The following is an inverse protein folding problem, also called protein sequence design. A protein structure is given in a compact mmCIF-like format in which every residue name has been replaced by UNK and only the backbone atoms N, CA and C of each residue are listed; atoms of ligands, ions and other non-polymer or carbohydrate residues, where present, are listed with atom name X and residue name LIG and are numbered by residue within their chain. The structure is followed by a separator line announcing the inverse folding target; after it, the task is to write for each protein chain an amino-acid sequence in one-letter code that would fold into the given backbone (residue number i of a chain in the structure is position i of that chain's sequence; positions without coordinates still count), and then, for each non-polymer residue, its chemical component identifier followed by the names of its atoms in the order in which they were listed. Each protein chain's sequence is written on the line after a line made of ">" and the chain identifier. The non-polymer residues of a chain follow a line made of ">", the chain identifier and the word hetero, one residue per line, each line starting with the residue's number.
data_IF_905023880492
#
_entry.id   IF_905023880492
#
_cell.length_a   1.000
_cell.length_b   1.000
_cell.length_c   1.000
_cell.angle_alpha   90.00
_cell.angle_beta   90.00
_cell.angle_gamma   90.00
#
_symmetry.space_group_name_H-M   'P 1'
#
loop_
_entity.id
_entity.type
_entity.pdbx_description
1 polymer ?
#
# COMPACT_ATOMS: atom_id res chain seq x y z
N UNK A 1 6.25 25.64 -12.16
CA UNK A 1 6.63 24.49 -11.82
C UNK A 1 6.65 23.91 -10.55
N UNK A 2 5.46 23.49 -9.97
CA UNK A 2 4.91 22.36 -8.64
C UNK A 2 6.04 21.51 -8.23
N UNK A 3 6.76 21.59 -7.59
CA UNK A 3 8.08 20.79 -6.68
C UNK A 3 6.71 19.60 -6.28
N UNK A 4 6.84 18.71 -7.34
CA UNK A 4 5.89 17.01 -6.58
C UNK A 4 6.48 17.09 -5.62
N UNK A 5 5.94 15.91 -4.59
CA UNK A 5 6.69 16.05 -3.57
C UNK A 5 7.73 14.69 -3.86
N UNK A 6 9.12 15.27 -3.97
CA UNK A 6 10.30 14.44 -4.40
C UNK A 6 10.51 12.95 -3.44
N UNK A 7 9.49 11.52 -3.45
CA UNK A 7 10.10 10.46 -3.10
C UNK A 7 11.65 10.20 -3.21
N UNK A 8 12.41 10.76 -3.70
CA UNK A 8 13.76 10.73 -4.17
C UNK A 8 14.78 10.77 -3.04
N UNK A 9 14.56 11.97 -2.13
CA UNK A 9 15.89 12.38 -1.50
C UNK A 9 15.71 12.38 0.09
N UNK A 10 14.86 11.15 0.44
CA UNK A 10 14.99 10.67 0.93
C UNK A 10 15.86 8.84 0.98
N UNK A 11 16.99 8.88 1.35
CA UNK A 11 17.81 8.01 1.03
C UNK A 11 17.61 5.92 2.03
N UNK A 12 17.02 6.40 2.71
CA UNK A 12 16.06 5.54 3.65
C UNK A 12 15.04 4.81 2.61
N UNK A 13 14.29 5.89 2.38
CA UNK A 13 12.95 5.05 1.71
C UNK A 13 13.57 4.69 0.02
N UNK A 14 14.80 5.03 -0.07
CA UNK A 14 15.04 4.96 -1.82
C UNK A 14 15.68 3.28 -1.59
N UNK A 15 16.44 2.76 -0.91
CA UNK A 15 17.16 1.58 0.19
C UNK A 15 15.89 0.65 -0.06
N UNK A 16 14.46 1.61 0.64
CA UNK A 16 13.31 -0.01 1.00
C UNK A 16 12.79 0.49 -0.78
N UNK A 17 12.44 1.77 -1.35
CA UNK A 17 12.00 1.43 -2.34
C UNK A 17 12.82 0.36 -3.50
N UNK A 18 14.07 0.52 -3.39
CA UNK A 18 14.99 -0.69 -4.34
C UNK A 18 14.97 -1.80 -4.02
N UNK A 19 14.91 -2.07 -2.82
CA UNK A 19 14.62 -3.42 -2.44
C UNK A 19 13.14 -4.62 -2.67
N UNK A 20 12.26 -3.33 -3.12
CA UNK A 20 11.18 -4.20 -3.66
C UNK A 20 11.37 -4.77 -5.45
N UNK A 21 10.54 -5.52 -5.58
CA UNK A 21 11.05 -6.36 -6.79
C UNK A 21 9.60 -6.29 -7.70
N UNK A 22 8.04 -6.06 -7.16
CA UNK A 22 6.96 -5.71 -7.70
C UNK A 22 7.16 -4.56 -8.68
N UNK A 23 6.55 -5.11 -9.72
CA UNK A 23 6.07 -4.12 -10.56
C UNK A 23 4.89 -3.16 -10.39
N UNK A 24 4.96 -1.97 -11.31
CA UNK A 24 3.49 -1.09 -10.54
C UNK A 24 2.97 -0.33 -11.70
N UNK A 25 1.89 -0.10 -12.54
CA UNK A 25 1.37 0.67 -13.28
C UNK A 25 1.73 2.07 -13.25
N UNK A 26 1.55 3.36 -14.23
CA UNK A 26 2.12 4.43 -14.12
C UNK A 26 0.93 5.35 -13.45
N UNK A 27 -0.45 4.44 -13.49
CA UNK A 27 -1.87 5.38 -13.02
C UNK A 27 -1.73 5.32 -11.45
N UNK A 28 -0.64 5.08 -10.96
CA UNK A 28 -0.39 4.82 -9.34
C UNK A 28 0.26 6.03 -9.21
N UNK A 29 1.13 6.77 -10.25
CA UNK A 29 1.28 8.11 -9.57
C UNK A 29 0.33 9.18 -10.16
N UNK A 30 -0.87 9.09 -10.51
CA UNK A 30 -2.12 9.98 -10.66
C UNK A 30 -2.49 10.03 -9.36
N UNK A 31 -2.50 8.99 -8.48
CA UNK A 31 -3.07 9.01 -7.06
C UNK A 31 -2.26 10.35 -6.17
N UNK A 32 -3.05 11.00 -5.54
CA UNK A 32 -2.72 12.26 -4.70
C UNK A 32 -2.67 11.41 -3.43
N UNK A 33 -1.54 10.66 -3.10
CA UNK A 33 -1.42 10.43 -1.50
C UNK A 33 -0.42 11.53 -0.46
N UNK A 34 -1.53 11.94 0.64
CA UNK A 34 -1.50 12.94 1.40
C UNK A 34 -0.06 12.24 2.20
N UNK A 35 -0.01 11.11 2.67
CA UNK A 35 1.40 10.71 3.14
C UNK A 35 2.50 10.05 2.60
N UNK A 36 3.36 10.82 3.12
CA UNK A 36 4.89 10.60 1.85
C UNK A 36 4.77 8.72 2.34
N UNK A 37 4.27 7.99 3.00
CA UNK A 37 5.12 6.68 2.66
C UNK A 37 3.80 5.90 2.19
N UNK A 38 2.55 6.06 1.86
CA UNK A 38 1.20 5.41 1.56
C UNK A 38 2.09 4.76 -0.09
N UNK A 39 2.38 5.35 -0.79
CA UNK A 39 3.13 4.70 -2.08
C UNK A 39 3.89 3.57 -1.62
N UNK A 40 4.96 3.86 -1.02
CA UNK A 40 5.78 2.55 -0.88
C UNK A 40 5.22 1.85 -0.02
N UNK A 41 4.05 2.19 0.90
CA UNK A 41 3.60 1.14 2.15
C UNK A 41 2.36 -0.26 0.59
N UNK A 42 1.65 0.67 -0.11
CA UNK A 42 1.00 0.02 -0.82
C UNK A 42 2.01 -0.99 -1.84
N UNK A 43 3.13 -0.32 -1.94
CA UNK A 43 4.36 -1.37 -3.15
C UNK A 43 4.70 -2.35 -1.91
N UNK A 44 5.03 -2.63 -0.75
CA UNK A 44 5.27 -3.26 -0.09
C UNK A 44 4.48 -4.50 0.00
N UNK A 45 3.12 -3.90 0.02
CA UNK A 45 1.72 -4.88 0.39
C UNK A 45 1.74 -5.60 -0.59
N UNK A 46 1.71 -5.20 -2.10
CA UNK A 46 2.16 -5.49 -3.42
C UNK A 46 3.04 -6.56 -3.20
N UNK A 47 4.32 -6.31 -2.91
CA UNK A 47 5.52 -7.26 -3.06
C UNK A 47 5.30 -8.41 -1.92
N UNK A 48 4.93 -8.32 -1.06
CA UNK A 48 4.89 -9.24 0.41
C UNK A 48 3.71 -10.10 -0.53
N UNK A 49 2.53 -9.79 -1.29
CA UNK A 49 1.75 -10.42 -1.77
C UNK A 49 2.48 -11.53 -3.00
N UNK A 50 2.82 -10.75 -3.77
CA UNK A 50 3.56 -11.30 -5.45
C UNK A 50 4.69 -12.61 -4.89
N UNK A 51 5.23 -12.12 -4.11
CA UNK A 51 6.27 -13.05 -3.62
C UNK A 51 6.37 -14.20 -2.66
N UNK A 52 4.87 -14.50 -2.14
CA UNK A 52 4.50 -15.53 -1.92
C UNK A 52 3.34 -16.08 -2.98
N UNK A 53 2.30 -15.02 -3.32
CA UNK A 53 1.34 -16.51 -4.26
C UNK A 53 1.83 -15.95 -5.57
N UNK A 54 2.94 -15.07 -6.43
CA UNK A 54 3.58 -14.50 -8.16
C UNK A 54 2.16 -13.87 -8.16
N UNK A 55 2.59 -13.10 -9.53
CA UNK A 55 1.85 -11.69 -9.87
C UNK A 55 0.72 -11.71 -9.63
N UNK A 56 -0.01 -11.17 -8.90
CA UNK A 56 -1.66 -11.14 -8.60
C UNK A 56 -2.53 -11.23 -10.65
N UNK A 57 -2.74 -11.74 -11.27
CA UNK A 57 -4.12 -12.18 -12.34
C UNK A 57 -5.08 -11.04 -11.66
N UNK A 58 -5.54 -10.99 -10.80
CA UNK A 58 -6.92 -10.80 -10.42
C UNK A 58 -7.05 -9.11 -9.77
N UNK A 59 -8.20 -9.01 -9.47
CA UNK A 59 -7.96 -7.27 -9.55
C UNK A 59 -8.05 -7.06 -7.59
N UNK A 60 -8.55 -7.79 -6.68
CA UNK A 60 -7.77 -8.17 -5.55
C UNK A 60 -7.18 -9.10 -4.86
N UNK A 61 -6.78 -9.32 -4.10
CA UNK A 61 -5.63 -9.77 -3.73
C UNK A 61 -6.24 -10.70 -2.67
N UNK A 62 -5.54 -12.53 -2.39
CA UNK A 62 -6.11 -12.64 -0.98
C UNK A 62 -5.63 -12.11 0.11
N UNK A 63 -6.23 -12.57 1.26
CA UNK A 63 -5.55 -11.90 2.30
C UNK A 63 -4.22 -11.87 3.09
N UNK A 64 -3.28 -10.51 3.25
CA UNK A 64 -2.02 -10.87 3.59
C UNK A 64 -2.07 -10.78 4.86
N UNK A 65 -0.99 -10.71 5.47
CA UNK A 65 -0.97 -10.15 7.14
C UNK A 65 0.39 -9.04 6.62
N UNK A 66 -0.32 -8.06 8.17
CA UNK A 66 0.70 -6.74 7.82
C UNK A 66 1.15 -6.02 9.88
N UNK A 67 2.04 -6.65 9.77
CA UNK A 67 2.57 -6.53 10.80
C UNK A 67 3.24 -4.96 11.26
N UNK A 68 3.04 -4.04 11.53
CA UNK A 68 2.79 -2.25 11.44
C UNK A 68 4.53 -2.34 12.24
N UNK A 69 4.40 -2.97 12.78
CA UNK A 69 6.09 -3.42 13.94
C UNK A 69 7.07 -3.66 12.74
N UNK A 70 7.17 -4.25 12.80
CA UNK A 70 8.18 -5.04 11.12
C UNK A 70 8.69 -4.42 10.04
N UNK A 71 6.97 -3.91 9.33
CA UNK A 71 7.18 -2.33 8.55
C UNK A 71 8.34 -1.14 9.04
N UNK A 72 7.96 -0.89 10.29
CA UNK A 72 8.70 0.48 10.89
C UNK A 72 10.12 0.01 11.11
N UNK A 73 10.17 -1.38 11.66
CA UNK A 73 11.68 -0.82 11.81
C UNK A 73 12.36 -1.56 10.45
N UNK A 74 11.76 -2.10 9.08
CA UNK A 74 12.39 -2.40 7.82
C UNK A 74 12.16 -1.77 6.85
N UNK A 75 11.30 -0.44 6.76
CA UNK A 75 11.11 0.48 6.62
C UNK A 75 12.02 1.91 7.00
N UNK A 76 12.57 1.94 8.22
CA UNK A 76 12.82 3.15 9.20
C UNK A 76 12.03 4.01 9.27
N UNK A 77 10.85 3.85 9.22
CA UNK A 77 9.52 4.92 9.77
C UNK A 77 8.92 4.85 10.81
N UNK A 78 9.07 5.49 11.62
CA UNK A 78 7.81 5.41 13.11
C UNK A 78 6.61 5.06 12.81
N UNK A 79 6.47 4.14 13.49
CA UNK A 79 4.94 3.33 13.89
C UNK A 79 3.63 3.53 12.91
N UNK A 80 3.61 4.91 13.79
CA UNK A 80 1.92 5.95 13.45
C UNK A 80 2.23 6.71 12.34
N UNK A 81 3.81 6.59 11.31
CA UNK A 81 3.42 7.11 9.94
C UNK A 81 2.92 5.44 9.11
N UNK A 82 3.53 4.49 9.16
CA UNK A 82 2.78 3.00 8.90
C UNK A 82 1.82 3.23 9.25
N UNK A 83 0.70 3.27 10.11
CA UNK A 83 -1.00 3.37 10.82
C UNK A 83 -1.38 4.33 10.12
N UNK A 84 -0.80 5.51 9.62
CA UNK A 84 -1.50 6.47 9.19
C UNK A 84 -1.91 6.52 7.65
N UNK A 85 -0.36 6.55 7.11
CA UNK A 85 0.25 5.46 5.62
C UNK A 85 -1.39 4.54 5.01
N UNK A 86 -1.26 3.42 5.93
CA UNK A 86 -2.00 2.31 6.09
C UNK A 86 -3.73 2.65 6.11
N UNK A 87 -3.85 3.68 6.77
CA UNK A 87 -5.28 3.99 6.95
C UNK A 87 -5.93 5.23 5.81
N UNK A 88 -4.55 5.84 4.98
CA UNK A 88 -5.25 6.56 3.94
C UNK A 88 -5.08 5.35 2.41
N UNK A 89 -4.67 4.35 2.98
CA UNK A 89 -4.74 3.19 1.59
C UNK A 89 -6.27 3.03 1.38
N UNK A 90 -6.31 2.64 3.37
CA UNK A 90 -7.97 2.34 3.14
C UNK A 90 -8.69 2.57 2.60
N UNK A 91 -9.09 4.42 3.69
CA UNK A 91 -9.66 5.66 2.71
C UNK A 91 -9.49 5.51 1.39
N UNK A 92 -8.25 5.35 0.45
CA UNK A 92 -8.24 5.37 -0.97
C UNK A 92 -9.21 3.94 -1.73
N UNK A 93 -9.66 3.33 -1.21
CA UNK A 93 -9.92 1.95 -1.24
C UNK A 93 -8.44 1.55 -2.03
N UNK A 94 -7.59 1.17 -1.70
CA UNK A 94 -6.47 0.50 -2.43
C UNK A 94 -6.34 -0.54 -1.88
N UNK A 95 -6.68 -0.38 -0.17
CA UNK A 95 -6.36 -1.97 0.50
C UNK A 95 -7.96 -2.06 1.50
N UNK A 96 -8.12 -3.12 1.48
CA UNK A 96 -9.05 -3.37 2.41
C UNK A 96 -8.64 -4.14 3.16
N UNK A 97 -8.99 -3.78 4.53
CA UNK A 97 -9.53 -4.28 5.95
C UNK A 97 -9.85 -6.10 6.00
N UNK A 98 -9.26 -6.98 6.41
CA UNK A 98 -9.83 -8.22 6.15
C UNK A 98 -9.75 -8.62 7.66
N UNK A 99 -11.10 -9.02 8.29
CA UNK A 99 -11.01 -9.71 9.63
C UNK A 99 -11.43 -11.19 9.77
N UNK A 100 -11.16 -12.29 10.11
CA UNK A 100 -11.56 -13.31 9.80
C UNK A 100 -12.34 -13.43 11.23
N UNK A 101 -13.71 -14.00 10.31
CA UNK A 101 -15.15 -14.28 11.65
C UNK A 101 -14.64 -15.17 12.17
N UNK A 102 -14.35 -15.17 13.82
CA UNK A 102 -13.74 -16.41 14.43
C UNK A 102 -12.56 -16.44 14.94
N UNK A 103 -12.06 -15.12 15.14
CA UNK A 103 -10.81 -14.92 15.07
C UNK A 103 -10.53 -14.36 16.92
N UNK A 104 -10.38 -15.19 17.67
CA UNK A 104 -10.33 -14.81 19.16
C UNK A 104 -9.62 -13.73 19.59
N UNK A 105 -8.25 -13.13 18.66
CA UNK A 105 -7.82 -12.32 19.28
C UNK A 105 -7.58 -11.21 18.30
N UNK A 106 -8.46 -10.45 17.48
CA UNK A 106 -8.38 -9.70 16.60
C UNK A 106 -7.65 -8.36 16.30
N UNK A 107 -6.92 -8.06 17.50
CA UNK A 107 -5.99 -7.08 17.82
C UNK A 107 -4.37 -7.97 17.36
N UNK A 108 -4.28 -8.97 17.06
CA UNK A 108 -2.83 -9.50 17.04
C UNK A 108 -2.24 -9.55 15.84
N UNK A 109 -3.28 -9.71 14.60
CA UNK A 109 -2.55 -9.65 13.23
C UNK A 109 -3.39 -8.92 12.44
N UNK A 110 -3.33 -7.82 11.74
CA UNK A 110 -4.04 -6.86 11.17
C UNK A 110 -3.98 -7.59 10.15
N UNK A 111 -4.75 -8.37 8.96
CA UNK A 111 -4.66 -8.46 7.84
C UNK A 111 -5.65 -7.75 6.67
N UNK A 112 -5.07 -7.66 5.43
CA UNK A 112 -5.65 -7.07 4.00
C UNK A 112 -5.78 -7.40 3.00
N UNK A 113 -6.75 -7.36 1.96
CA UNK A 113 -6.27 -7.77 0.67
C UNK A 113 -5.94 -6.02 0.16
N UNK A 114 -4.78 -6.45 -0.75
CA UNK A 114 -4.02 -5.63 -1.89
C UNK A 114 -5.11 -5.17 -2.99
N UNK A 115 -5.70 -4.08 -3.45
CA UNK A 115 -6.26 -3.85 -5.15
C UNK A 115 -5.01 -3.70 -5.56
N UNK A 116 -5.33 -4.73 -7.05
CA UNK A 116 -3.89 -4.32 -8.14
C UNK A 116 -4.14 -3.00 -9.05
N UNK A 117 -3.15 -2.48 -8.73
CA UNK A 117 -3.18 -0.93 -9.55
C UNK A 117 -3.02 -1.44 -11.14
N UNK A 118 -3.04 -2.33 -11.52
CA UNK A 118 -3.27 -2.56 -12.86
C UNK A 118 -4.97 -2.42 -13.09
N UNK A 119 -5.60 -2.06 -12.34
CA UNK A 119 -7.05 -1.97 -12.56
C UNK A 119 -7.62 -0.52 -12.05
N UNK A 120 -6.32 0.29 -11.41
CA UNK A 120 -6.59 1.43 -11.50
C UNK A 120 -7.14 2.41 -12.85
N UNK A 121 -8.80 3.20 -12.90
CA UNK A 121 -8.64 3.86 -14.58
C UNK A 121 -8.26 5.48 -13.53
N UNK A 122 -8.73 5.74 -12.78
CA UNK A 122 -7.97 7.00 -12.52
C UNK A 122 -8.28 7.55 -11.06
N UNK A 123 -8.00 8.87 -10.36
CA UNK A 123 -8.09 9.23 -9.18
C UNK A 123 -9.00 9.80 -8.93
N UNK A 124 -10.30 10.48 -7.94
CA UNK A 124 -11.39 11.40 -7.75
C UNK A 124 -10.48 12.18 -6.70
N UNK A 125 -10.03 13.54 -7.38
CA UNK A 125 -9.79 14.61 -6.48
C UNK A 125 -11.16 15.26 -5.43
N UNK A 126 -12.45 15.14 -5.91
CA UNK A 126 -13.12 15.68 -4.70
C UNK A 126 -13.95 14.41 -4.06
N UNK A 127 -13.78 13.23 -3.81
CA UNK A 127 -13.86 12.12 -2.85
C UNK A 127 -12.61 11.28 -2.38
N UNK A 128 -11.65 12.18 -2.93
CA UNK A 128 -10.08 11.65 -2.41
C UNK A 128 -10.37 10.10 -3.04
N UNK A 129 -10.70 8.89 -3.90
CA UNK A 129 -10.98 7.84 -4.27
C UNK A 129 -10.43 7.67 -5.13
N UNK A 130 -9.62 6.21 -4.97
CA UNK A 130 -9.33 5.48 -6.73
C UNK A 130 -10.27 4.88 -7.31
N UNK A 131 -10.87 5.22 -8.26
CA UNK A 131 -11.42 4.22 -9.38
C UNK A 131 -10.90 2.92 -9.85
N UNK A 132 -11.55 1.75 -10.25
CA UNK A 132 -11.45 0.88 -10.50
C UNK A 132 -11.99 0.50 -11.66
N UNK A 133 -11.23 -0.02 -12.80
CA UNK A 133 -11.98 -0.82 -13.88
C UNK A 133 -12.14 -2.06 -13.61
N UNK A 134 -12.79 -2.79 -12.39
CA UNK A 134 -13.24 -4.43 -12.13
C UNK A 134 -13.59 -4.89 -12.91
#
# INVERSE_FOLDING_TARGET
>A
MSKRYNHINNKKRQAFYCSLGTKYSDRLFEVKFKKSFSFYLFLYLKDEYESTHGITKFSISSPIDVNFSLISEYAEVGRNTVKRAYKELVDFEMVIPFTWIGCKNPNQINKCMVINDLFIQSYDKKTSKVIFNL
#
